data_IF_595346573606
#
_entry.id   IF_595346573606
#
_cell.length_a   1.000
_cell.length_b   1.000
_cell.length_c   1.000
_cell.angle_alpha   90.00
_cell.angle_beta   90.00
_cell.angle_gamma   90.00
#
_symmetry.space_group_name_H-M   'P 1'
#
loop_
_entity.id
_entity.type
_entity.pdbx_description
1 polymer ?
#
# COMPACT_ATOMS: atom_id res chain seq x y z
N UNK A 1 -8.69 18.14 19.21
CA UNK A 1 -7.00 17.63 18.79
C UNK A 1 -6.84 17.00 17.61
N UNK A 2 -5.92 17.87 16.56
CA UNK A 2 -5.72 16.92 15.80
C UNK A 2 -4.01 16.15 15.87
N UNK A 3 -4.24 14.63 14.98
CA UNK A 3 -3.33 13.57 15.68
C UNK A 3 -1.98 14.50 15.29
N UNK A 4 -1.41 15.36 14.89
CA UNK A 4 -0.72 15.88 14.27
C UNK A 4 0.37 16.68 15.86
N UNK A 5 -0.52 17.03 16.81
CA UNK A 5 -0.03 17.65 17.87
C UNK A 5 0.25 16.53 18.91
N UNK A 6 -0.07 15.45 19.01
CA UNK A 6 0.42 14.61 19.63
C UNK A 6 1.96 14.13 19.93
N UNK A 7 2.66 14.08 21.12
CA UNK A 7 4.19 13.97 20.87
C UNK A 7 4.76 12.67 20.62
N UNK A 8 6.21 12.88 19.89
CA UNK A 8 7.02 11.96 18.69
C UNK A 8 6.96 10.34 19.36
N UNK A 9 6.44 10.20 20.44
CA UNK A 9 6.73 8.73 20.57
C UNK A 9 4.91 8.43 20.90
N UNK A 10 3.76 9.09 20.68
CA UNK A 10 2.72 8.85 20.70
C UNK A 10 1.73 7.93 19.28
N UNK A 11 1.54 6.94 19.66
CA UNK A 11 0.96 6.45 19.00
C UNK A 11 -0.32 6.95 17.69
N UNK A 12 -0.92 7.36 18.62
CA UNK A 12 -2.09 8.43 17.97
C UNK A 12 -1.47 9.12 16.90
N UNK A 13 -0.25 9.51 17.26
CA UNK A 13 0.28 10.96 16.20
C UNK A 13 -0.34 10.09 14.71
N UNK A 14 -0.19 11.37 13.99
CA UNK A 14 -0.91 11.33 12.55
C UNK A 14 -0.07 12.70 11.94
N UNK A 15 0.94 12.07 10.48
CA UNK A 15 1.42 13.53 9.76
C UNK A 15 0.43 14.05 9.15
N UNK A 16 0.43 15.52 8.59
CA UNK A 16 -0.32 15.79 8.06
C UNK A 16 -0.16 15.62 6.67
N UNK A 17 -1.44 16.16 5.91
CA UNK A 17 -2.09 15.44 5.16
C UNK A 17 -1.29 15.73 3.53
N UNK A 18 -0.43 17.34 3.70
CA UNK A 18 0.32 17.61 2.93
C UNK A 18 1.55 17.29 3.02
N UNK A 19 2.34 15.85 3.83
CA UNK A 19 3.39 15.63 3.93
C UNK A 19 3.71 14.37 3.25
N UNK A 20 2.43 13.63 2.45
CA UNK A 20 1.96 12.29 1.79
C UNK A 20 1.75 12.95 0.29
N UNK A 21 1.60 12.04 -0.69
CA UNK A 21 0.87 12.02 -2.01
C UNK A 21 -0.37 12.47 -1.87
N UNK A 22 -1.28 11.90 -0.33
CA UNK A 22 -2.48 12.17 0.07
C UNK A 22 -2.97 13.55 -0.54
N UNK A 23 -1.84 14.78 -0.09
CA UNK A 23 -2.18 15.91 -0.03
C UNK A 23 -2.56 17.01 -1.67
N UNK A 24 -2.03 15.98 -2.42
CA UNK A 24 -1.97 16.41 -4.69
C UNK A 24 -3.22 15.57 -4.66
N UNK A 25 -3.99 14.82 -3.72
CA UNK A 25 -5.21 14.08 -4.15
C UNK A 25 -6.45 14.55 -3.79
N UNK A 26 -6.23 15.13 -2.62
CA UNK A 26 -7.62 15.80 -1.60
C UNK A 26 -8.16 17.22 -3.08
N UNK A 27 -9.06 16.59 -2.89
CA UNK A 27 -9.94 18.01 -3.86
C UNK A 27 -10.38 17.40 -5.28
N UNK A 28 -8.89 16.62 -5.19
CA UNK A 28 -9.18 16.04 -7.00
C UNK A 28 -9.53 14.66 -7.17
N UNK A 29 -9.44 13.90 -6.27
CA UNK A 29 -9.67 12.00 -6.79
C UNK A 29 -10.43 11.49 -5.42
N UNK A 30 -10.27 11.79 -4.78
CA UNK A 30 -9.95 11.60 -3.09
C UNK A 30 -10.78 13.09 -2.33
N UNK A 31 -12.39 12.26 -1.44
CA UNK A 31 -13.22 13.34 -0.87
C UNK A 31 -13.09 12.95 0.53
N UNK A 32 -12.61 14.05 1.29
CA UNK A 32 -12.90 13.58 2.72
C UNK A 32 -14.18 13.67 3.50
N UNK A 33 -14.61 13.01 4.10
CA UNK A 33 -15.94 12.97 4.97
C UNK A 33 -15.74 12.80 6.69
N UNK A 34 -16.60 13.14 7.45
CA UNK A 34 -16.18 13.22 8.49
C UNK A 34 -15.72 12.24 9.23
N UNK A 35 -15.47 10.78 8.39
CA UNK A 35 -15.10 9.68 9.43
C UNK A 35 -14.51 8.82 7.85
N UNK A 36 -13.15 9.04 7.32
CA UNK A 36 -12.58 8.29 5.29
C UNK A 36 -12.98 9.31 5.03
N UNK A 37 -12.63 8.52 3.64
CA UNK A 37 -13.23 8.90 2.25
C UNK A 37 -13.91 8.14 1.12
N UNK A 38 -14.57 9.19 0.39
CA UNK A 38 -14.90 8.84 -1.29
C UNK A 38 -14.06 9.36 -2.01
N UNK A 39 -13.82 7.94 -2.79
CA UNK A 39 -13.00 8.08 -4.09
C UNK A 39 -13.81 7.47 -5.37
N UNK A 40 -13.23 7.63 -6.49
CA UNK A 40 -13.57 6.41 -7.64
C UNK A 40 -12.29 6.17 -8.09
N UNK A 41 -12.27 4.68 -8.16
CA UNK A 41 -11.10 4.05 -8.44
C UNK A 41 -11.06 4.02 -10.33
N UNK A 42 -10.21 4.07 -10.86
CA UNK A 42 -9.71 4.18 -12.38
C UNK A 42 -10.20 2.93 -13.06
N UNK A 43 -10.46 1.93 -12.42
CA UNK A 43 -10.74 0.49 -12.62
C UNK A 43 -12.14 0.48 -12.33
N UNK A 44 -12.89 -0.21 -13.03
CA UNK A 44 -14.30 -0.01 -13.12
C UNK A 44 -14.92 -1.38 -11.75
N UNK A 45 -15.74 -1.40 -10.76
CA UNK A 45 -15.96 -1.91 -10.15
C UNK A 45 -17.08 -2.87 -10.62
N UNK A 46 -17.74 -3.04 -12.13
CA UNK A 46 -18.80 -3.80 -11.92
C UNK A 46 -18.42 -3.97 -13.61
N UNK A 47 -18.93 -5.45 -14.00
CA UNK A 47 -18.85 -6.23 -15.42
C UNK A 47 -20.50 -6.02 -15.57
N UNK A 48 -20.86 -5.83 -16.89
CA UNK A 48 -21.85 -5.37 -17.60
C UNK A 48 -21.74 -7.06 -18.38
N UNK A 49 -23.18 -7.82 -18.75
CA UNK A 49 -22.80 -8.53 -19.38
C UNK A 49 -22.60 -7.94 -21.31
N UNK A 50 -21.68 -8.94 -21.82
CA UNK A 50 -21.45 -8.02 -23.36
C UNK A 50 -22.83 -9.10 -24.52
N UNK A 51 -23.24 -8.72 -25.14
CA UNK A 51 -24.17 -9.05 -26.52
C UNK A 51 -23.00 -9.59 -26.89
N UNK A 52 -23.27 -10.97 -27.44
CA UNK A 52 -22.60 -11.63 -28.08
C UNK A 52 -22.32 -10.83 -29.69
N UNK A 53 -21.43 -10.98 -30.35
CA UNK A 53 -21.21 -10.46 -30.83
C UNK A 53 -19.85 -8.88 -31.43
N UNK A 54 -20.03 -8.28 -29.67
CA UNK A 54 -19.07 -7.19 -29.31
C UNK A 54 -17.23 -7.71 -29.40
N UNK A 55 -16.69 -7.11 -30.48
CA UNK A 55 -15.58 -7.27 -30.64
C UNK A 55 -14.78 -6.46 -29.26
N UNK A 56 -14.40 -6.84 -28.76
CA UNK A 56 -13.31 -6.89 -27.36
C UNK A 56 -12.46 -5.68 -28.05
N UNK A 57 -12.88 -4.33 -27.50
CA UNK A 57 -11.91 -3.60 -27.48
C UNK A 57 -10.19 -3.68 -27.11
N UNK A 58 -9.47 -3.97 -28.04
CA UNK A 58 -8.29 -4.24 -27.48
C UNK A 58 -7.56 -3.50 -26.85
N UNK A 59 -8.53 -2.19 -26.26
CA UNK A 59 -7.44 -1.31 -25.42
C UNK A 59 -8.28 -1.14 -24.16
N UNK A 60 -7.98 -2.08 -23.03
CA UNK A 60 -7.31 -2.16 -22.20
C UNK A 60 -5.87 -1.62 -21.96
N UNK A 61 -6.08 -0.63 -22.15
CA UNK A 61 -4.71 0.73 -21.90
C UNK A 61 -4.41 0.41 -20.32
N UNK A 62 -3.63 -0.47 -20.84
CA UNK A 62 -2.73 -0.95 -19.85
C UNK A 62 -1.60 -0.35 -18.87
N UNK A 63 -1.84 1.47 -19.21
CA UNK A 63 -0.98 2.53 -18.07
C UNK A 63 -1.38 2.11 -16.88
N UNK A 64 -0.28 2.02 -15.68
CA UNK A 64 -1.22 2.93 -14.22
C UNK A 64 -2.03 3.88 -15.10
N UNK A 65 -3.13 3.64 -14.76
CA UNK A 65 -3.90 5.48 -15.20
C UNK A 65 -3.02 6.61 -14.47
N UNK A 66 -1.82 6.72 -15.10
CA UNK A 66 -1.94 8.59 -14.24
C UNK A 66 -3.21 8.74 -13.97
N UNK A 67 -3.59 8.90 -12.55
CA UNK A 67 -5.17 9.42 -12.24
C UNK A 67 -5.41 9.98 -12.96
N UNK A 68 -6.37 9.62 -13.82
CA UNK A 68 -7.49 10.42 -14.80
C UNK A 68 -8.28 11.41 -14.00
N UNK A 69 -8.24 12.61 -13.93
CA UNK A 69 -9.24 13.54 -13.47
C UNK A 69 -10.04 12.97 -12.57
N UNK A 70 -10.14 13.45 -11.42
CA UNK A 70 -11.06 12.71 -10.49
C UNK A 70 -10.98 11.17 -10.10
N UNK A 71 -9.91 10.27 -10.39
CA UNK A 71 -10.03 8.94 -10.19
C UNK A 71 -8.41 8.70 -9.41
N UNK A 72 -8.10 7.70 -8.45
CA UNK A 72 -7.14 7.11 -8.07
C UNK A 72 -6.77 5.52 -8.38
N UNK A 73 -5.45 5.55 -8.64
CA UNK A 73 -5.03 4.07 -8.73
C UNK A 73 -5.08 3.05 -7.63
N UNK A 74 -4.99 1.67 -8.50
CA UNK A 74 -5.44 0.82 -6.99
C UNK A 74 -4.04 1.14 -6.29
N UNK A 75 -2.58 1.58 -6.34
CA UNK A 75 -1.68 1.22 -5.55
C UNK A 75 -2.50 2.49 -4.62
N UNK A 76 -3.18 3.81 -5.09
CA UNK A 76 -3.32 5.25 -3.94
C UNK A 76 -4.24 4.44 -3.56
N UNK A 77 -5.10 3.71 -3.78
CA UNK A 77 -5.59 2.88 -2.84
C UNK A 77 -5.08 2.58 -1.52
N UNK A 78 -4.30 2.04 -2.10
CA UNK A 78 -3.58 0.76 -0.83
C UNK A 78 -2.41 2.05 0.00
N UNK A 79 -2.02 2.88 -0.45
CA UNK A 79 -1.50 4.11 0.09
C UNK A 79 -1.92 4.72 1.00
N UNK A 80 -3.65 5.08 0.87
CA UNK A 80 -4.49 5.28 1.64
C UNK A 80 -5.23 4.63 2.93
N UNK A 81 -5.35 3.12 2.72
CA UNK A 81 -5.35 2.27 4.00
C UNK A 81 -4.11 2.13 4.57
N UNK A 82 -3.13 2.15 4.30
CA UNK A 82 -1.85 2.19 4.77
C UNK A 82 -1.44 3.08 5.42
N UNK A 83 -1.94 4.45 5.63
CA UNK A 83 -1.83 5.75 6.08
C UNK A 83 -3.15 6.12 6.86
N UNK A 84 -4.05 5.38 7.16
CA UNK A 84 -5.06 5.91 7.39
C UNK A 84 -4.96 4.47 8.91
N UNK A 85 -4.63 3.41 8.67
CA UNK A 85 -4.10 2.49 9.17
C UNK A 85 -2.86 2.60 10.12
N UNK A 86 -2.10 3.63 9.88
CA UNK A 86 -1.27 4.12 11.02
C UNK A 86 -0.06 3.18 10.69
N UNK A 87 0.30 2.51 9.70
CA UNK A 87 0.83 1.65 9.19
C UNK A 87 2.40 2.09 8.52
N UNK A 88 2.26 2.79 8.16
CA UNK A 88 3.60 4.10 7.50
C UNK A 88 4.31 4.41 8.61
N UNK A 89 3.89 4.71 9.73
CA UNK A 89 4.15 4.70 11.02
C UNK A 89 5.23 4.48 12.18
N UNK A 90 6.20 4.46 13.04
CA UNK A 90 6.60 3.79 13.98
C UNK A 90 7.04 4.23 14.58
N UNK A 91 7.00 3.58 16.23
CA UNK A 91 7.43 3.82 17.56
C UNK A 91 8.01 2.73 18.37
N UNK A 92 8.64 2.81 19.06
CA UNK A 92 9.46 1.29 19.88
C UNK A 92 8.56 0.60 20.36
N UNK A 93 7.21 1.11 20.62
CA UNK A 93 6.29 0.37 21.32
C UNK A 93 5.41 -0.66 20.75
N UNK A 94 6.00 -0.57 19.20
CA UNK A 94 5.27 -1.07 18.32
C UNK A 94 6.42 -2.76 18.24
N UNK A 95 7.05 -2.65 18.63
CA UNK A 95 8.26 -3.71 17.99
C UNK A 95 7.65 -5.27 18.55
N UNK A 96 7.81 -6.09 17.69
CA UNK A 96 7.28 -7.71 17.89
C UNK A 96 5.61 -7.03 17.96
N UNK A 97 5.15 -6.46 17.55
CA UNK A 97 3.50 -6.38 17.62
C UNK A 97 2.91 -6.14 16.33
N UNK A 98 3.30 -5.88 15.05
CA UNK A 98 3.09 -6.15 13.68
C UNK A 98 3.39 -7.49 12.64
N UNK A 99 2.15 -8.03 12.78
CA UNK A 99 1.78 -9.52 12.07
C UNK A 99 0.57 -8.96 10.93
N UNK A 100 0.66 -9.87 10.10
CA UNK A 100 -0.46 -9.74 8.99
C UNK A 100 -2.12 -10.24 9.66
N UNK A 101 -2.40 -10.18 11.29
CA UNK A 101 -3.53 -10.33 11.77
C UNK A 101 -3.88 -9.04 12.22
N UNK A 102 -2.53 -8.46 12.76
CA UNK A 102 -2.68 -7.05 13.15
C UNK A 102 -3.32 -6.16 12.13
N UNK A 103 -2.11 -5.92 10.99
CA UNK A 103 -2.19 -5.21 9.81
C UNK A 103 -4.16 -5.54 9.18
N UNK A 104 -4.55 -7.06 8.63
CA UNK A 104 -5.94 -7.47 8.30
C UNK A 104 -6.43 -6.69 9.39
N UNK A 105 -7.21 -6.24 10.56
CA UNK A 105 -7.62 -5.83 11.41
C UNK A 105 -7.76 -4.02 11.35
N UNK A 106 -6.71 -3.73 11.32
CA UNK A 106 -7.08 -2.43 11.12
C UNK A 106 -7.15 -1.82 9.47
N UNK A 107 -6.71 -2.39 8.59
CA UNK A 107 -7.22 -2.13 7.17
C UNK A 107 -8.64 -2.52 6.88
N UNK A 108 -9.06 -3.51 7.93
CA UNK A 108 -10.86 -3.58 7.84
C UNK A 108 -11.25 -2.53 8.44
N UNK A 109 -11.14 -2.14 9.42
CA UNK A 109 -11.69 -0.90 10.18
C UNK A 109 -11.62 0.13 9.22
N UNK A 110 -10.29 0.89 8.50
CA UNK A 110 -10.15 1.33 7.53
C UNK A 110 -11.28 1.06 6.16
N UNK A 111 -11.39 -0.11 5.78
CA UNK A 111 -12.16 0.02 4.52
C UNK A 111 -13.41 -0.07 4.93
N UNK A 112 -13.91 0.29 5.95
CA UNK A 112 -15.54 0.41 6.78
C UNK A 112 -16.13 1.95 6.57
N UNK A 113 -14.52 2.62 6.51
CA UNK A 113 -14.99 4.33 6.30
C UNK A 113 -14.63 4.74 5.45
N UNK A 114 -13.84 4.17 4.16
CA UNK A 114 -13.67 4.33 3.21
C UNK A 114 -14.79 3.82 1.46
N UNK A 115 -15.02 4.56 0.73
CA UNK A 115 -16.24 3.93 -0.20
C UNK A 115 -15.83 4.52 -1.60
N UNK A 116 -15.16 3.30 -2.13
CA UNK A 116 -15.03 3.45 -3.86
C UNK A 116 -16.29 3.47 -4.13
N UNK A 117 -16.78 4.44 -5.04
CA UNK A 117 -17.75 4.91 -6.56
C UNK A 117 -19.07 4.64 -5.11
N UNK A 118 -19.37 5.26 -3.86
CA UNK A 118 -20.51 5.42 -3.31
C UNK A 118 -20.82 4.13 -2.16
N UNK A 119 -20.39 2.76 -2.24
CA UNK A 119 -20.49 1.72 -1.46
C UNK A 119 -19.30 1.56 -0.50
N UNK A 120 -19.16 1.00 0.76
CA UNK A 120 -18.21 0.61 1.54
C UNK A 120 -17.42 -0.29 0.99
N UNK A 121 -15.81 0.10 0.88
CA UNK A 121 -14.80 -0.93 0.06
C UNK A 121 -14.54 -2.10 1.14
N UNK A 122 -15.43 -2.72 2.31
CA UNK A 122 -15.47 -3.56 3.25
C UNK A 122 -15.93 -4.52 2.52
N UNK A 123 -17.40 -3.88 1.55
CA UNK A 123 -18.32 -5.39 1.11
C UNK A 123 -17.60 -5.85 0.20
N UNK A 124 -16.62 -4.99 -0.44
CA UNK A 124 -16.24 -5.96 -1.87
C UNK A 124 -14.47 -6.16 -1.43
N UNK A 125 -13.57 -5.60 0.00
CA UNK A 125 -12.84 -6.26 -0.22
C UNK A 125 -12.16 -7.44 0.26
N UNK A 126 -11.35 -8.22 0.47
CA UNK A 126 -10.66 -9.72 0.41
C UNK A 126 -9.84 -9.56 0.93
N UNK A 127 -9.87 -10.04 2.29
CA UNK A 127 -8.02 -10.05 3.10
C UNK A 127 -8.74 -11.45 3.70
N UNK A 128 -7.30 -12.47 3.59
CA UNK A 128 -7.45 -13.82 4.01
C UNK A 128 -7.31 -13.65 5.41
N UNK A 129 -7.63 -13.95 6.26
CA UNK A 129 -7.53 -14.16 7.90
C UNK A 129 -6.00 -15.32 8.09
N UNK A 130 -5.47 -14.92 9.15
CA UNK A 130 -3.98 -15.45 9.17
C UNK A 130 -4.44 -17.14 9.11
N UNK A 131 -3.45 -17.65 8.20
CA UNK A 131 -4.00 -19.00 8.49
C UNK A 131 -3.68 -20.13 10.05
N UNK A 132 -4.59 -20.60 9.94
CA UNK A 132 -4.34 -21.65 11.25
C UNK A 132 -5.18 -22.89 10.66
N UNK A 133 -4.43 -23.81 10.73
CA UNK A 133 -4.58 -25.36 10.12
C UNK A 133 -6.10 -26.16 10.65
N UNK A 134 -6.09 -25.63 11.94
CA UNK A 134 -7.63 -25.96 12.78
C UNK A 134 -8.97 -25.62 11.97
N UNK A 135 -8.86 -24.17 11.41
CA UNK A 135 -9.72 -22.98 10.99
C UNK A 135 -10.12 -23.50 9.25
N UNK A 136 -8.64 -24.00 8.83
CA UNK A 136 -8.82 -23.56 7.08
C UNK A 136 -9.71 -23.96 6.74
N UNK A 137 -10.37 -24.83 6.86
CA UNK A 137 -11.59 -25.25 5.80
C UNK A 137 -12.62 -24.03 6.22
N UNK A 138 -13.12 -23.59 7.58
CA UNK A 138 -13.76 -22.59 7.44
C UNK A 138 -13.61 -21.59 6.70
N UNK A 139 -12.21 -20.72 7.01
CA UNK A 139 -11.64 -19.40 6.38
C UNK A 139 -12.09 -19.96 4.76
N UNK A 140 -11.55 -21.00 4.01
CA UNK A 140 -11.66 -21.11 3.03
C UNK A 140 -13.29 -21.34 2.34
N UNK A 141 -13.89 -21.68 3.18
CA UNK A 141 -15.84 -21.89 3.03
C UNK A 141 -15.97 -20.25 3.06
N UNK A 142 -15.75 -19.69 3.88
CA UNK A 142 -16.34 -18.03 4.01
C UNK A 142 -15.53 -17.45 2.96
N UNK A 143 -14.15 -17.63 2.51
CA UNK A 143 -13.91 -16.34 0.92
C UNK A 143 -14.17 -16.86 -0.13
N UNK A 144 -15.14 -18.54 -0.19
CA UNK A 144 -15.89 -19.07 -1.45
C UNK A 144 -17.20 -18.38 -1.45
N UNK A 145 -18.04 -18.18 -0.10
CA UNK A 145 -18.97 -17.48 -0.04
C UNK A 145 -18.72 -16.12 0.11
N UNK A 146 -18.58 -15.21 0.23
CA UNK A 146 -17.84 -13.67 0.01
C UNK A 146 -17.74 -13.97 -1.06
N UNK A 147 -16.56 -14.85 -2.53
CA UNK A 147 -16.46 -13.99 -3.71
C UNK A 147 -17.76 -14.83 -4.39
N UNK A 148 -18.25 -15.20 -4.12
CA UNK A 148 -19.53 -15.92 -4.83
C UNK A 148 -20.84 -14.71 -4.95
N UNK A 149 -20.47 -13.91 -3.58
CA UNK A 149 -21.80 -13.27 -3.23
C UNK A 149 -21.68 -12.11 -3.81
N UNK A 150 -20.12 -11.79 -4.11
CA UNK A 150 -19.90 -10.29 -4.58
C UNK A 150 -19.90 -10.64 -6.48
N UNK A 151 -19.73 -11.80 -7.19
CA UNK A 151 -18.84 -11.74 -8.12
C UNK A 151 -20.65 -12.37 -9.04
N UNK A 152 -21.53 -13.06 -8.40
CA UNK A 152 -22.87 -13.41 -9.02
C UNK A 152 -23.10 -12.47 -9.90
N UNK A 153 -23.92 -12.64 -10.96
CA UNK A 153 -24.70 -11.85 -11.57
C UNK A 153 -25.93 -11.00 -10.96
N UNK A 154 -26.23 -10.09 -10.97
CA UNK A 154 -27.77 -9.16 -10.19
C UNK A 154 -28.88 -9.41 -11.61
N UNK A 155 -29.96 -9.06 -11.22
CA UNK A 155 -31.02 -9.44 -11.78
C UNK A 155 -30.94 -9.17 -13.33
N UNK A 156 -29.90 -8.00 -13.59
CA UNK A 156 -29.37 -7.18 -15.09
C UNK A 156 -28.78 -7.83 -15.64
N UNK A 157 -27.97 -9.42 -15.19
CA UNK A 157 -26.62 -9.33 -15.50
C UNK A 157 -25.32 -8.86 -14.97
N UNK A 158 -25.59 -7.73 -14.54
CA UNK A 158 -24.44 -7.02 -13.77
C UNK A 158 -23.82 -7.60 -12.70
N UNK A 159 -22.43 -7.99 -13.21
CA UNK A 159 -21.62 -9.29 -11.87
C UNK A 159 -20.72 -7.66 -11.58
N UNK A 160 -20.83 -7.60 -9.95
CA UNK A 160 -19.11 -7.02 -9.41
C UNK A 160 -18.45 -7.51 -9.42
N UNK A 161 -17.00 -6.59 -9.30
CA UNK A 161 -15.95 -7.13 -8.89
C UNK A 161 -14.95 -7.06 -7.72
N UNK A 162 -14.28 -7.91 -7.10
CA UNK A 162 -14.07 -8.17 -5.71
C UNK A 162 -12.04 -7.16 -5.57
N UNK A 163 -12.25 -6.48 -4.61
CA UNK A 163 -10.65 -6.12 -4.26
C UNK A 163 -10.06 -7.21 -3.52
N UNK A 164 -9.06 -7.92 -3.66
CA UNK A 164 -8.22 -8.84 -3.17
C UNK A 164 -6.87 -8.21 -2.33
N UNK A 165 -6.46 -8.47 -1.37
CA UNK A 165 -5.25 -7.88 -0.74
C UNK A 165 -4.73 -8.38 0.10
N UNK A 166 -3.29 -8.56 -0.48
CA UNK A 166 -3.04 -9.77 0.33
C UNK A 166 -1.00 -10.03 0.00
N UNK A 167 -0.28 -10.66 0.87
CA UNK A 167 0.84 -10.63 0.51
C UNK A 167 1.10 -11.74 -0.48
N UNK A 168 1.68 -11.59 -1.42
CA UNK A 168 2.58 -12.37 -2.64
C UNK A 168 3.04 -13.42 -2.60
N UNK A 169 2.46 -15.16 -2.52
CA UNK A 169 3.18 -16.09 -2.12
C UNK A 169 4.02 -16.18 -3.45
N UNK A 170 3.56 -16.68 -4.89
CA UNK A 170 3.78 -16.88 -5.92
C UNK A 170 3.47 -16.17 -7.08
N UNK A 171 3.96 -15.91 -8.14
CA UNK A 171 3.14 -15.71 -9.51
C UNK A 171 4.31 -16.78 -10.39
N UNK A 172 3.27 -17.79 -10.88
CA UNK A 172 3.53 -18.61 -11.72
C UNK A 172 2.88 -18.87 -13.22
N UNK A 173 3.74 -18.86 -14.09
CA UNK A 173 3.16 -19.28 -15.35
C UNK A 173 1.98 -20.77 -15.40
N UNK A 174 1.28 -20.77 -15.89
CA UNK A 174 0.63 -22.09 -16.51
C UNK A 174 0.20 -22.71 -17.93
N UNK A 175 -0.09 -23.62 -18.04
CA UNK A 175 -0.31 -24.00 -19.66
C UNK A 175 -1.00 -23.52 -20.74
N UNK A 176 -2.01 -22.52 -19.78
CA UNK A 176 -2.89 -22.00 -20.61
C UNK A 176 -2.34 -20.74 -21.27
N UNK A 177 -1.11 -20.12 -20.90
CA UNK A 177 -0.10 -19.03 -20.89
C UNK A 177 -0.64 -17.83 -20.28
N UNK A 178 -1.43 -18.37 -18.93
CA UNK A 178 -1.60 -17.05 -17.69
C UNK A 178 -0.97 -17.26 -17.03
N UNK A 179 -1.05 -16.47 -15.64
CA UNK A 179 -0.03 -16.44 -14.28
C UNK A 179 -1.09 -16.95 -13.29
N UNK A 180 -0.72 -17.64 -12.72
CA UNK A 180 -1.16 -18.02 -11.43
C UNK A 180 -0.97 -17.25 -10.07
N UNK A 181 -1.21 -16.54 -9.49
CA UNK A 181 -0.78 -15.53 -8.59
C UNK A 181 -1.30 -16.03 -6.91
N UNK A 182 -0.40 -16.55 -6.12
CA UNK A 182 -1.55 -17.06 -4.87
C UNK A 182 -1.10 -16.24 -3.84
N UNK A 183 -1.84 -15.91 -2.89
CA UNK A 183 -1.50 -15.25 -2.14
C UNK A 183 -0.92 -15.64 -0.59
N UNK A 184 0.11 -15.06 0.34
CA UNK A 184 0.11 -16.17 1.55
C UNK A 184 -1.63 -15.70 2.02
N UNK A 185 -1.72 -16.91 3.30
CA UNK A 185 -2.84 -17.30 4.10
C UNK A 185 -4.62 -17.69 3.25
N UNK A 186 -4.01 -17.45 1.94
CA UNK A 186 -5.12 -18.31 1.00
C UNK A 186 -4.77 -19.15 0.05
N UNK A 187 -3.31 -20.01 0.01
CA UNK A 187 -3.05 -20.61 -0.98
C UNK A 187 -3.77 -21.30 -1.68
N UNK A 188 -4.91 -21.85 -0.98
CA UNK A 188 -5.88 -22.54 -2.13
C UNK A 188 -6.85 -22.07 -2.79
N UNK A 189 -6.85 -20.50 -3.22
CA UNK A 189 -7.46 -19.63 -3.70
C UNK A 189 -6.60 -19.16 -4.72
N UNK A 190 -6.40 -19.79 -5.60
CA UNK A 190 -5.67 -19.19 -6.84
C UNK A 190 -6.19 -18.19 -7.39
N UNK A 191 -5.79 -17.27 -8.25
CA UNK A 191 -6.27 -16.09 -9.07
C UNK A 191 -5.11 -15.96 -10.18
N UNK A 192 -5.59 -15.86 -11.38
CA UNK A 192 -5.13 -15.66 -12.82
C UNK A 192 -5.09 -14.83 -13.66
N UNK A 193 -4.18 -14.29 -14.34
CA UNK A 193 -3.61 -13.15 -14.34
C UNK A 193 -3.64 -13.60 -16.28
N UNK A 194 -4.09 -12.61 -16.70
CA UNK A 194 -3.14 -12.38 -18.49
C UNK A 194 -1.70 -12.60 -18.20
N UNK A 195 -0.89 -12.85 -19.04
CA UNK A 195 0.47 -12.58 -19.13
C UNK A 195 0.39 -11.16 -19.49
N UNK A 196 -0.26 -10.80 -20.41
CA UNK A 196 0.13 -8.86 -20.63
C UNK A 196 0.03 -8.26 -19.30
N UNK A 197 -0.89 -8.57 -19.07
CA UNK A 197 -1.10 -8.02 -17.22
C UNK A 197 0.33 -8.16 -16.56
N UNK A 198 0.43 -9.53 -16.69
CA UNK A 198 1.82 -9.55 -15.54
C UNK A 198 3.10 -9.64 -16.11
N UNK A 199 3.40 -9.65 -17.20
CA UNK A 199 4.61 -8.55 -17.94
C UNK A 199 4.84 -7.67 -17.89
N UNK A 200 3.29 -6.43 -17.79
CA UNK A 200 3.25 -5.46 -17.62
C UNK A 200 3.60 -4.92 -16.03
N UNK A 201 2.98 -5.82 -14.36
CA UNK A 201 3.18 -5.58 -13.15
C UNK A 201 5.05 -5.80 -13.60
N UNK A 202 5.66 -6.70 -14.33
CA UNK A 202 7.07 -6.82 -13.94
C UNK A 202 7.91 -6.18 -14.59
N UNK A 203 7.48 -4.92 -15.64
CA UNK A 203 8.17 -4.22 -16.56
C UNK A 203 7.98 -2.55 -15.00
N UNK A 204 6.68 -2.31 -14.76
CA UNK A 204 5.74 -0.90 -13.88
C UNK A 204 6.81 -1.49 -12.54
N UNK A 205 7.01 -2.74 -12.00
CA UNK A 205 7.04 -2.55 -10.49
C UNK A 205 8.45 -3.52 -10.64
N UNK A 206 8.97 -3.19 -11.59
CA UNK A 206 10.44 -4.22 -11.91
C UNK A 206 11.89 -3.52 -10.63
N UNK A 207 11.76 -2.36 -10.17
CA UNK A 207 12.63 -1.98 -8.88
C UNK A 207 12.14 -2.81 -7.64
N UNK A 208 10.49 -3.40 -7.36
CA UNK A 208 10.56 -3.66 -6.00
C UNK A 208 10.09 -5.03 -6.56
N UNK A 209 10.64 -5.94 -7.12
CA UNK A 209 10.64 -6.95 -7.40
C UNK A 209 12.18 -7.84 -6.93
N UNK A 210 12.82 -6.49 -7.97
CA UNK A 210 14.44 -6.93 -7.81
C UNK A 210 14.81 -6.74 -6.37
N UNK A 211 14.54 -5.58 -5.99
CA UNK A 211 14.89 -5.23 -4.27
C UNK A 211 13.94 -6.43 -3.10
N UNK A 212 13.13 -7.33 -3.93
CA UNK A 212 12.57 -8.59 -2.81
C UNK A 212 13.57 -9.91 -3.71
N UNK A 213 13.94 -9.78 -4.74
CA UNK A 213 14.73 -10.76 -5.73
C UNK A 213 15.98 -10.98 -4.86
N UNK A 214 16.63 -9.99 -4.13
CA UNK A 214 18.00 -9.89 -3.10
C UNK A 214 17.14 -9.70 -1.60
N UNK A 215 16.58 -9.78 -1.18
CA UNK A 215 16.08 -9.54 0.30
C UNK A 215 14.99 -9.72 0.13
N UNK A 216 14.99 -11.27 0.86
CA UNK A 216 13.85 -12.35 1.18
C UNK A 216 13.17 -11.92 2.48
N UNK A 217 13.86 -10.87 3.53
CA UNK A 217 12.75 -10.31 4.55
C UNK A 217 11.87 -9.36 4.10
N UNK A 218 11.96 -8.50 2.87
CA UNK A 218 11.22 -7.76 2.06
C UNK A 218 9.70 -8.45 1.81
N UNK A 219 8.49 -7.85 1.98
CA UNK A 219 7.44 -8.39 1.40
C UNK A 219 6.23 -7.79 0.64
N UNK A 220 6.13 -7.84 -0.92
CA UNK A 220 5.46 -7.83 -1.45
C UNK A 220 4.01 -8.00 -1.06
N UNK A 221 3.30 -6.64 -1.25
CA UNK A 221 1.86 -6.62 -1.03
C UNK A 221 1.18 -6.66 -2.45
N UNK A 222 0.07 -7.31 -2.83
CA UNK A 222 -0.70 -7.41 -3.95
C UNK A 222 -2.18 -6.79 -3.48
N UNK A 223 -2.15 -5.63 -4.28
CA UNK A 223 -3.54 -5.21 -4.44
C UNK A 223 -4.46 -5.79 -5.62
N UNK A 224 -5.27 -6.15 -5.97
CA UNK A 224 -6.03 -6.77 -7.34
C UNK A 224 -7.28 -6.28 -7.21
N UNK A 225 -7.84 -6.18 -8.67
CA UNK A 225 -9.24 -6.47 -9.19
C UNK A 225 -9.60 -7.51 -9.48
N UNK A 226 -10.87 -8.20 -9.00
CA UNK A 226 -10.98 -9.38 -9.52
C UNK A 226 -12.08 -10.06 -9.94
N UNK A 227 -12.29 -10.79 -11.01
CA UNK A 227 -13.67 -10.86 -11.57
C UNK A 227 -13.65 -12.46 -11.64
N UNK A 228 -15.09 -12.76 -11.55
CA UNK A 228 -15.98 -14.17 -12.03
C UNK A 228 -15.57 -14.55 -13.15
N UNK A 229 -14.62 -15.48 -13.37
CA UNK A 229 -14.65 -15.98 -15.18
C UNK A 229 -15.79 -17.38 -14.95
N UNK A 230 -15.95 -18.60 -14.33
CA UNK A 230 -16.83 -19.03 -13.27
C UNK A 230 -16.91 -19.60 -12.27
N UNK A 231 -17.69 -19.98 -11.59
CA UNK A 231 -18.04 -19.86 -9.69
C UNK A 231 -16.45 -20.70 -9.06
N UNK A 232 -15.75 -20.51 -9.88
CA UNK A 232 -14.75 -21.15 -9.20
C UNK A 232 -13.11 -20.45 -9.58
N UNK A 233 -13.14 -19.87 -10.79
CA UNK A 233 -12.24 -19.44 -11.47
C UNK A 233 -12.24 -17.42 -11.43
N UNK A 234 -11.42 -16.94 -10.52
CA UNK A 234 -11.45 -15.89 -10.41
C UNK A 234 -9.91 -14.94 -11.38
N UNK A 235 -10.44 -14.10 -12.21
CA UNK A 235 -9.58 -13.75 -12.95
C UNK A 235 -8.84 -12.19 -12.36
N UNK A 236 -7.67 -11.58 -12.86
CA UNK A 236 -6.93 -10.44 -12.06
C UNK A 236 -7.29 -9.68 -13.43
N UNK A 237 -8.57 -8.51 -13.24
CA UNK A 237 -8.57 -7.54 -14.02
C UNK A 237 -7.61 -6.11 -14.19
N UNK A 238 -7.18 -6.14 -12.86
CA UNK A 238 -6.04 -5.07 -12.72
C UNK A 238 -4.96 -5.53 -11.43
N UNK A 239 -3.49 -5.33 -11.50
CA UNK A 239 -2.90 -5.57 -10.25
C UNK A 239 -1.82 -4.27 -9.92
N UNK A 240 -1.64 -4.25 -9.19
CA UNK A 240 -0.57 -3.01 -8.38
C UNK A 240 0.04 -3.71 -7.35
N UNK A 241 1.21 -3.44 -7.15
CA UNK A 241 1.78 -4.15 -5.83
C UNK A 241 2.52 -2.62 -5.27
N UNK A 242 2.68 -2.87 -3.91
CA UNK A 242 3.68 -2.21 -2.75
C UNK A 242 4.70 -2.85 -2.17
N UNK A 243 5.81 -2.77 -2.09
CA UNK A 243 7.11 -3.36 -0.97
C UNK A 243 6.94 -2.74 0.52
N UNK A 244 7.21 -3.84 1.49
CA UNK A 244 7.10 -3.67 2.65
C UNK A 244 8.44 -4.14 3.54
N UNK A 245 8.94 -3.52 4.52
CA UNK A 245 9.42 -4.61 5.55
C UNK A 245 8.74 -5.64 5.61
N UNK A 246 9.71 -6.07 6.60
CA UNK A 246 8.98 -7.18 7.79
C UNK A 246 7.88 -6.91 8.95
N UNK A 247 8.45 -5.83 9.20
CA UNK A 247 7.31 -4.41 9.59
C UNK A 247 5.90 -3.82 9.14
N UNK A 248 6.49 -4.19 7.92
CA UNK A 248 4.77 -3.88 7.24
C UNK A 248 4.81 -2.61 6.18
N UNK A 249 6.43 -1.83 6.87
CA UNK A 249 6.63 -0.64 6.67
C UNK A 249 6.56 -0.14 5.33
N UNK A 250 5.60 0.62 4.30
CA UNK A 250 6.04 1.07 3.06
C UNK A 250 7.62 1.49 2.78
N UNK A 251 7.83 0.78 1.16
CA UNK A 251 9.41 1.27 0.75
C UNK A 251 9.70 0.82 -0.36
N UNK A 252 10.43 2.39 -1.54
CA UNK A 252 10.31 1.79 -2.85
C UNK A 252 11.38 1.40 -3.16
N UNK A 253 12.50 0.90 -2.29
CA UNK A 253 13.45 0.57 -2.89
C UNK A 253 14.54 -0.98 -1.14
N UNK A 254 15.41 -1.46 -1.91
CA UNK A 254 15.98 -2.06 -0.41
C UNK A 254 17.17 -1.31 -0.05
N UNK A 255 17.11 0.03 -0.44
CA UNK A 255 17.83 0.82 0.09
C UNK A 255 17.26 1.56 1.44
N UNK A 256 15.65 2.13 0.93
CA UNK A 256 15.05 2.82 2.10
C UNK A 256 14.42 1.49 3.13
N UNK A 257 14.55 0.20 2.49
CA UNK A 257 14.02 -1.18 3.92
C UNK A 257 15.58 -1.17 4.34
N UNK A 258 16.95 -0.74 4.14
CA UNK A 258 18.09 -0.47 4.71
C UNK A 258 17.98 0.44 5.71
N UNK A 259 17.80 1.46 5.85
CA UNK A 259 17.04 2.91 6.53
C UNK A 259 16.35 2.61 7.47
N UNK A 260 15.57 1.85 7.06
CA UNK A 260 13.85 1.77 7.89
C UNK A 260 14.36 0.63 8.81
N UNK A 261 15.27 -0.29 8.71
CA UNK A 261 15.87 -0.99 9.85
C UNK A 261 16.48 -1.00 10.63
N UNK A 262 17.46 0.09 10.20
CA UNK A 262 18.50 1.12 11.06
C UNK A 262 17.83 2.11 11.98
N UNK A 263 16.61 2.67 11.43
CA UNK A 263 16.16 3.30 12.52
C UNK A 263 14.78 2.33 13.37
N UNK A 264 14.38 1.27 12.76
CA UNK A 264 13.88 0.20 13.95
C UNK A 264 14.38 -0.19 15.34
N UNK A 265 15.55 -0.42 14.24
CA UNK A 265 16.84 -1.43 15.37
C UNK A 265 17.61 0.03 16.35
N UNK A 266 17.62 0.96 15.75
CA UNK A 266 18.19 2.05 17.10
C UNK A 266 17.17 2.37 17.79
N UNK A 267 15.74 2.07 17.92
CA UNK A 267 14.52 2.58 18.97
C UNK A 267 13.81 3.91 18.33
N UNK A 268 14.13 4.44 17.26
CA UNK A 268 13.41 5.39 16.59
C UNK A 268 12.58 5.13 16.34
N UNK A 269 11.38 7.09 16.54
CA UNK A 269 9.95 7.01 16.41
C UNK A 269 10.09 7.67 15.12
N UNK A 270 9.34 7.50 14.26
CA UNK A 270 9.48 8.45 12.49
C UNK A 270 8.26 7.83 11.91
N UNK A 271 7.95 8.28 10.59
CA UNK A 271 6.73 7.79 9.62
C UNK A 271 7.44 7.78 8.13
N UNK A 272 7.13 7.42 7.38
CA UNK A 272 7.51 6.72 6.00
C UNK A 272 6.09 7.64 5.09
N UNK A 273 6.33 8.83 4.62
CA UNK A 273 5.83 9.58 3.52
C UNK A 273 4.97 8.94 1.90
N UNK A 274 4.60 8.59 2.20
CA UNK A 274 3.41 7.68 0.79
C UNK A 274 3.55 8.20 -0.28
N UNK A 275 3.72 7.66 -1.29
CA UNK A 275 3.68 8.54 -2.38
C UNK A 275 2.72 8.56 -3.39
N UNK A 276 1.33 7.88 -3.45
CA UNK A 276 0.55 7.78 -3.85
C UNK A 276 0.57 7.31 -5.57
N UNK A 277 -0.06 8.98 -5.93
CA UNK A 277 0.23 8.91 -7.25
C UNK A 277 1.27 9.72 -8.03
N UNK A 278 2.19 10.32 -6.46
CA UNK A 278 3.11 11.36 -6.80
C UNK A 278 4.74 10.75 -7.31
N UNK A 279 5.27 11.56 -7.76
CA UNK A 279 7.15 10.44 -7.95
C UNK A 279 7.12 10.22 -6.34
N UNK A 280 7.50 8.85 -6.45
CA UNK A 280 8.45 8.81 -5.02
C UNK A 280 9.71 9.66 -4.40
N UNK A 281 10.77 9.99 -5.38
CA UNK A 281 11.52 10.67 -5.39
C UNK A 281 11.06 12.40 -5.12
N UNK A 282 9.70 12.71 -4.84
CA UNK A 282 9.24 13.76 -4.04
C UNK A 282 9.44 13.57 -2.38
N UNK A 283 9.52 12.47 -2.09
CA UNK A 283 9.11 12.09 -0.51
C UNK A 283 10.39 11.73 0.08
N UNK A 284 11.00 12.47 1.44
CA UNK A 284 11.70 11.44 2.03
C UNK A 284 11.59 10.34 2.28
N UNK A 285 13.01 9.58 2.71
CA UNK A 285 12.80 8.12 2.73
C UNK A 285 12.36 8.00 4.32
N UNK A 286 12.72 8.94 5.11
CA UNK A 286 11.61 8.40 6.02
C UNK A 286 11.62 9.97 6.90
N UNK A 287 10.81 10.26 7.93
CA UNK A 287 11.04 11.67 8.55
C UNK A 287 10.63 11.27 10.24
N UNK A 288 12.12 11.47 10.38
CA UNK A 288 12.33 11.46 12.52
C UNK A 288 11.15 12.22 13.34
N UNK A 289 10.48 11.97 14.23
CA UNK A 289 10.07 12.44 15.41
C UNK A 289 10.67 12.72 16.07
N UNK A 290 11.66 12.23 16.75
CA UNK A 290 12.48 11.96 17.78
C UNK A 290 13.93 12.87 17.70
N UNK A 291 14.18 13.74 16.88
CA UNK A 291 15.20 14.74 16.73
C UNK A 291 14.92 16.02 17.01
N UNK A 292 13.76 16.37 18.04
CA UNK A 292 13.58 17.85 18.14
C UNK A 292 12.25 18.18 17.34
N UNK A 293 11.64 19.33 17.58
CA UNK A 293 10.23 19.67 17.64
C UNK A 293 9.84 19.66 16.42
N UNK A 294 11.28 19.79 15.41
CA UNK A 294 10.77 20.29 13.73
C UNK A 294 10.99 18.55 13.23
N UNK A 295 10.35 18.34 12.30
CA UNK A 295 10.60 17.27 11.37
C UNK A 295 11.78 17.36 10.81
N UNK A 296 12.36 15.93 10.77
CA UNK A 296 14.09 15.79 10.20
C UNK A 296 13.88 14.70 9.45
N UNK A 297 13.77 15.45 8.15
CA UNK A 297 13.90 14.33 7.05
C UNK A 297 15.41 13.69 6.51
N UNK A 298 14.91 12.23 6.31
CA UNK A 298 15.87 11.29 5.58
C UNK A 298 16.07 10.86 4.40
N UNK A 299 16.93 11.51 3.75
CA UNK A 299 17.01 11.01 2.27
C UNK A 299 18.08 10.26 2.03
N UNK A 300 17.36 8.87 0.43
CA UNK A 300 17.71 8.17 0.26
C UNK A 300 18.19 8.29 -1.44
N UNK A 301 19.17 8.91 -1.57
CA UNK A 301 19.59 9.04 -3.29
C UNK A 301 20.19 7.46 -3.87
N UNK A 302 20.11 7.68 -5.20
CA UNK A 302 20.02 5.98 -5.52
C UNK A 302 21.41 6.41 -6.69
N UNK A 303 22.71 6.48 -7.09
CA UNK A 303 23.37 6.50 -8.19
C UNK A 303 22.65 6.36 -9.59
N UNK A 304 21.97 5.05 -9.65
CA UNK A 304 21.74 4.34 -10.71
C UNK A 304 19.67 5.24 -10.72
N UNK A 305 19.50 5.93 -10.29
CA UNK A 305 18.21 7.26 -10.91
C UNK A 305 18.40 7.52 -12.30
N UNK A 306 17.45 7.65 -13.25
CA UNK A 306 17.43 7.93 -14.67
C UNK A 306 17.49 9.86 -14.42
N UNK A 307 18.00 10.63 -15.05
CA UNK A 307 18.09 11.73 -15.02
C UNK A 307 17.08 12.90 -14.17
N UNK A 308 16.42 12.87 -14.67
CA UNK A 308 14.67 13.57 -14.61
C UNK A 308 14.31 12.74 -13.09
N UNK A 309 14.63 11.65 -12.88
CA UNK A 309 14.20 11.32 -11.20
C UNK A 309 15.19 11.85 -10.25
N UNK A 310 16.17 11.99 -10.54
CA UNK A 310 17.24 12.49 -10.41
C UNK A 310 17.15 13.95 -9.84
N UNK A 311 16.96 14.85 -10.66
CA UNK A 311 16.75 16.38 -10.69
C UNK A 311 15.60 16.59 -10.50
N UNK A 312 14.56 15.92 -9.88
CA UNK A 312 12.93 15.89 -9.11
C UNK A 312 13.88 16.02 -7.92
N UNK A 313 14.36 14.84 -7.56
CA UNK A 313 14.71 14.42 -6.30
C UNK A 313 15.52 15.61 -5.45
N UNK A 314 16.50 15.82 -6.04
CA UNK A 314 17.20 17.12 -5.59
C UNK A 314 16.84 18.56 -5.31
N UNK A 315 15.63 18.72 -6.33
CA UNK A 315 14.79 20.07 -5.84
C UNK A 315 14.05 20.07 -4.75
N UNK A 316 13.56 18.57 -4.71
CA UNK A 316 12.45 18.48 -3.17
C UNK A 316 13.47 18.43 -1.97
N UNK A 317 14.54 17.61 -2.12
CA UNK A 317 15.72 17.95 -1.10
C UNK A 317 16.17 19.53 -0.50
N UNK A 318 16.50 19.83 -1.76
CA UNK A 318 16.47 21.28 -1.23
C UNK A 318 15.57 22.21 -1.25
N UNK A 319 14.46 21.82 -1.72
CA UNK A 319 13.28 22.74 -1.17
C UNK A 319 12.62 22.37 0.77
N UNK A 320 12.91 21.33 0.78
CA UNK A 320 12.61 20.63 2.22
C UNK A 320 13.79 20.98 3.04
N UNK A 321 14.94 22.08 3.05
CA UNK A 321 16.15 22.01 3.33
C UNK A 321 16.88 20.58 4.08
N UNK A 322 16.92 19.35 3.95
CA UNK A 322 17.14 18.31 4.01
C UNK A 322 18.53 18.10 4.53
N UNK A 323 19.08 17.50 5.70
CA UNK A 323 20.68 17.43 6.13
C UNK A 323 21.22 16.37 6.62
N UNK A 324 20.45 15.44 6.12
CA UNK A 324 20.98 14.32 6.35
C UNK A 324 20.34 14.01 5.30
N UNK A 325 21.64 13.01 3.66
CA UNK A 325 21.62 12.24 2.81
C UNK A 325 22.02 11.39 2.72
N UNK A 326 22.10 10.22 2.18
CA UNK A 326 22.52 9.11 2.10
C UNK A 326 22.32 8.58 0.69
N UNK A 327 23.64 8.56 0.09
CA UNK A 327 24.17 8.19 -1.27
C UNK A 327 24.28 6.51 -1.35
N UNK A 328 23.43 6.07 -2.04
CA UNK A 328 23.96 4.35 -2.52
C UNK A 328 25.59 4.23 -3.15
N UNK A 329 25.84 3.40 -2.72
CA UNK A 329 27.36 3.04 -2.30
C UNK A 329 28.40 3.89 -1.84
N UNK A 330 27.63 4.25 -0.88
CA UNK A 330 28.84 4.84 0.27
C UNK A 330 28.37 4.73 2.24
N UNK A 331 28.81 4.36 2.86
CA UNK A 331 28.52 4.25 4.05
C UNK A 331 26.98 5.02 4.66
N UNK A 332 26.65 4.41 5.45
CA UNK A 332 25.10 5.32 6.00
C UNK A 332 25.83 5.81 6.84
N UNK A 333 25.20 7.32 6.82
CA UNK A 333 25.60 8.43 7.21
C UNK A 333 25.45 7.95 9.45
N UNK A 334 26.31 8.05 10.19
CA UNK A 334 25.27 8.50 11.79
C UNK A 334 23.67 9.20 11.32
N UNK A 335 22.79 7.95 12.17
CA UNK A 335 21.59 8.89 12.64
C UNK A 335 21.62 9.90 13.60
N UNK A 336 21.16 11.04 13.16
CA UNK A 336 20.91 12.04 13.91
C UNK A 336 20.35 11.67 15.22
N UNK A 337 20.77 12.65 16.20
CA UNK A 337 21.04 12.18 17.81
C UNK A 337 19.25 12.48 18.33
N UNK A 338 18.92 11.40 19.30
CA UNK A 338 17.27 11.64 19.31
C UNK A 338 17.18 12.32 20.58
N UNK A 339 16.46 13.53 20.43
CA UNK A 339 15.88 14.61 21.60
C UNK A 339 15.08 13.96 22.25
N UNK A 340 15.36 13.13 23.36
CA UNK A 340 13.59 12.76 24.34
C UNK A 340 13.48 14.36 24.93
N UNK A 341 12.10 14.95 24.49
CA UNK A 341 11.69 16.31 25.05
C UNK A 341 11.88 15.78 26.99
N UNK A 342 11.70 16.33 27.95
CA UNK A 342 11.47 16.91 29.29
C UNK A 342 10.11 16.26 29.33
N UNK A 343 9.55 15.15 30.26
CA UNK A 343 8.50 14.59 30.54
C UNK A 343 8.23 16.03 31.31
N UNK A 344 6.76 16.17 30.37
CA UNK A 344 5.96 17.14 31.03
C UNK A 344 5.04 16.81 32.93
N UNK A 345 5.53 17.37 33.67
CA UNK A 345 5.24 17.29 35.38
C UNK A 345 4.03 16.18 35.10
N UNK A 346 3.68 15.04 35.38
CA UNK A 346 2.59 14.99 35.36
C UNK A 346 1.40 15.44 36.71
N UNK A 347 0.37 15.94 36.67
CA UNK A 347 -0.20 16.63 37.86
C UNK A 347 -0.47 15.81 38.67
N UNK A 348 -0.01 16.73 39.46
CA UNK A 348 -0.39 15.97 41.19
C UNK A 348 -1.77 15.77 41.73
N UNK A 349 -1.87 14.90 41.25
CA UNK A 349 -3.67 14.47 41.91
C UNK A 349 -3.36 14.35 43.27
N UNK A 350 -4.02 16.01 43.90
CA UNK A 350 -4.38 16.25 44.94
C UNK A 350 -5.57 15.76 45.42
#
# INVERSE_FOLDING_TARGET
DTGADHHAGCVHFEPLVGESGLGSLLGSGITARESGYDFRLAHALRSVPRRAGEATPATATVREPRSAPGKISLRAMTHLLWQQAGIDRWVPAMQGKRNWGVLRYRLSECARLNHPNTAPLADILLMAKPFKESEAAGHAAARATFLASCTQPDRDGVSRKVIVLGELKSATPVDSGDVRVLLKHMSEQPFLADQKIWKRVQKVYRPLLKAKAVDDMLRLVVTAIVSAQTERVYRIDALSLILTTENWIPVESAAEAELIRALVAAGRSFYKPLAFASNPAMFPGAVLRDSGPKRFNLEVISAFEDEKTGKLRMASIKDRGSKWIWTLGEAMPPLPPRIVPPRSPQPVVG
#
